data_IF_723112212421
#
_entry.id   IF_723112212421
#
_cell.length_a   1.000
_cell.length_b   1.000
_cell.length_c   1.000
_cell.angle_alpha   90.00
_cell.angle_beta   90.00
_cell.angle_gamma   90.00
#
_symmetry.space_group_name_H-M   'P 1'
#
loop_
_entity.id
_entity.type
_entity.pdbx_description
1 polymer ?
#
# COMPACT_ATOMS: atom_id res chain seq x y z
N UNK A 1 8.78 -29.64 18.95
CA UNK A 1 9.55 -27.90 19.21
C UNK A 1 9.56 -27.77 17.47
N UNK A 2 8.20 -27.56 17.43
CA UNK A 2 7.53 -27.08 15.66
C UNK A 2 6.85 -26.05 15.16
N UNK A 3 7.34 -25.26 16.41
CA UNK A 3 6.22 -23.73 16.29
C UNK A 3 7.01 -22.58 16.38
N UNK A 4 7.60 -22.34 15.97
CA UNK A 4 8.66 -21.29 16.05
C UNK A 4 9.20 -20.21 14.61
N UNK A 5 9.15 -21.56 13.43
CA UNK A 5 9.28 -21.05 12.29
C UNK A 5 7.78 -20.56 11.54
N UNK A 6 6.94 -21.08 11.73
CA UNK A 6 5.22 -20.27 11.10
C UNK A 6 5.65 -19.19 11.22
N UNK A 7 5.96 -18.25 12.32
CA UNK A 7 5.38 -17.02 12.90
C UNK A 7 6.18 -16.13 11.89
N UNK A 8 7.54 -16.27 11.20
CA UNK A 8 8.73 -15.24 10.77
C UNK A 8 8.52 -14.85 9.65
N UNK A 9 8.13 -16.16 8.12
CA UNK A 9 8.30 -15.49 7.34
C UNK A 9 7.12 -15.47 6.58
N UNK A 10 6.07 -16.30 7.22
CA UNK A 10 4.69 -15.64 6.33
C UNK A 10 4.39 -14.94 7.24
N UNK A 11 4.64 -13.95 8.00
CA UNK A 11 4.49 -12.72 8.95
C UNK A 11 4.83 -11.35 8.31
N UNK A 12 6.05 -11.83 7.78
CA UNK A 12 6.85 -10.84 6.71
C UNK A 12 6.33 -10.37 5.33
N UNK A 13 5.64 -11.34 4.93
CA UNK A 13 4.75 -11.09 3.95
C UNK A 13 3.25 -10.18 4.12
N UNK A 14 2.82 -10.83 4.93
CA UNK A 14 1.26 -10.45 5.77
C UNK A 14 1.64 -9.16 6.27
N UNK A 15 2.50 -8.51 6.54
CA UNK A 15 3.33 -7.08 6.98
C UNK A 15 3.67 -6.46 5.84
N UNK A 16 3.79 -6.82 4.99
CA UNK A 16 4.48 -5.94 3.61
C UNK A 16 3.37 -4.48 3.79
N UNK A 17 1.88 -4.19 3.19
CA UNK A 17 1.02 -3.41 3.05
C UNK A 17 0.90 -2.70 4.13
N UNK A 18 1.04 -3.18 5.77
CA UNK A 18 0.98 -2.57 6.86
C UNK A 18 2.13 -1.87 7.60
N UNK A 19 3.63 -2.68 6.65
CA UNK A 19 5.17 -1.77 7.08
C UNK A 19 5.00 -0.53 6.15
N UNK A 20 3.67 -0.89 4.53
CA UNK A 20 3.64 0.18 3.59
C UNK A 20 3.17 1.43 4.42
N UNK A 21 2.13 1.37 5.01
CA UNK A 21 1.16 1.43 5.86
C UNK A 21 1.12 2.81 7.01
N UNK A 22 2.22 2.09 8.12
CA UNK A 22 2.77 2.60 9.29
C UNK A 22 4.01 3.65 8.82
N UNK A 23 4.61 3.54 7.18
CA UNK A 23 5.63 4.63 6.74
C UNK A 23 4.52 5.81 6.35
N UNK A 24 3.62 5.35 5.60
CA UNK A 24 2.53 6.59 4.93
C UNK A 24 2.15 7.28 6.25
N UNK A 25 1.39 6.70 7.65
CA UNK A 25 1.04 7.69 8.54
C UNK A 25 2.22 8.40 9.25
N UNK A 26 3.61 8.01 9.16
CA UNK A 26 4.62 8.77 9.74
C UNK A 26 4.80 9.92 8.83
N UNK A 27 4.84 9.99 7.53
CA UNK A 27 5.47 10.72 6.60
C UNK A 27 4.07 11.50 6.40
N UNK A 28 2.48 11.01 5.83
CA UNK A 28 1.94 12.31 5.67
C UNK A 28 0.70 12.26 7.11
N UNK A 29 0.75 12.12 7.83
CA UNK A 29 0.16 12.66 9.16
C UNK A 29 -0.95 12.92 9.10
N UNK A 30 -1.70 14.08 7.79
CA UNK A 30 -1.90 15.01 8.14
C UNK A 30 -3.52 14.71 6.95
N UNK A 31 -3.09 13.42 6.55
CA UNK A 31 -4.39 12.43 5.26
C UNK A 31 -4.80 11.27 6.15
N UNK A 32 -4.29 10.84 7.75
CA UNK A 32 -5.20 9.95 8.36
C UNK A 32 -5.80 10.57 9.48
N UNK A 33 -6.72 10.51 10.22
CA UNK A 33 -7.42 10.35 11.40
C UNK A 33 -6.14 10.46 12.58
N UNK A 34 -6.27 11.41 13.63
CA UNK A 34 -5.92 11.40 14.65
C UNK A 34 -5.61 10.07 15.20
N UNK A 35 -4.51 9.13 14.96
CA UNK A 35 -4.74 7.94 15.95
C UNK A 35 -5.00 7.82 17.40
N UNK A 36 -5.87 7.17 17.80
CA UNK A 36 -6.27 6.86 19.04
C UNK A 36 -4.69 5.91 20.03
N UNK A 37 -4.60 6.57 21.49
CA UNK A 37 -3.87 5.43 22.14
C UNK A 37 -3.86 4.09 21.96
N UNK A 38 -5.05 3.55 21.47
CA UNK A 38 -5.09 1.92 21.61
C UNK A 38 -4.28 1.68 19.71
N UNK A 39 -4.58 2.44 18.66
CA UNK A 39 -4.04 2.07 17.47
C UNK A 39 -2.29 2.76 17.71
N UNK A 40 -2.17 3.58 18.11
CA UNK A 40 -0.54 4.14 17.88
C UNK A 40 0.49 2.92 19.04
N UNK A 41 -0.52 2.23 20.18
CA UNK A 41 0.49 1.35 20.75
C UNK A 41 0.35 0.05 19.93
N UNK A 42 -0.45 -0.15 19.29
CA UNK A 42 -0.19 -1.20 18.20
C UNK A 42 0.50 -0.85 16.72
N UNK A 43 0.38 0.24 16.30
CA UNK A 43 1.09 1.09 15.37
C UNK A 43 2.82 1.23 15.69
N UNK A 44 3.18 1.44 16.76
CA UNK A 44 4.54 1.84 17.10
C UNK A 44 4.87 0.33 17.24
N UNK A 45 4.49 -0.34 18.11
CA UNK A 45 5.48 -2.11 18.50
C UNK A 45 5.79 -2.48 17.21
N UNK A 46 7.27 -2.80 17.46
CA UNK A 46 8.10 -3.30 16.65
C UNK A 46 7.44 -4.96 16.02
N UNK A 47 7.18 -5.80 17.20
CA UNK A 47 6.33 -6.58 17.52
C UNK A 47 5.13 -6.67 18.51
N UNK A 48 4.37 -6.48 17.74
CA UNK A 48 2.75 -6.48 18.92
C UNK A 48 3.26 -7.76 19.58
N UNK A 49 2.84 -8.10 21.00
CA UNK A 49 2.96 -8.99 21.63
C UNK A 49 1.23 -9.59 21.86
N UNK A 50 1.00 -10.32 22.29
CA UNK A 50 -0.45 -10.89 22.42
C UNK A 50 -1.30 -9.85 23.54
N UNK A 51 -0.33 -9.92 24.44
CA UNK A 51 -0.67 -8.51 25.55
C UNK A 51 -1.16 -7.09 25.00
N UNK A 52 0.09 -7.02 24.30
CA UNK A 52 -0.53 -5.55 23.50
C UNK A 52 -1.52 -5.21 22.54
N UNK A 53 -1.95 -6.53 22.06
CA UNK A 53 -3.19 -6.43 21.41
C UNK A 53 -4.45 -6.82 22.13
N UNK A 54 -4.62 -7.33 23.70
CA UNK A 54 -5.57 -7.57 24.49
C UNK A 54 -5.35 -5.91 25.12
N UNK A 55 -4.44 -5.41 25.45
CA UNK A 55 -4.17 -3.95 26.27
C UNK A 55 -4.82 -2.67 25.32
N UNK A 56 -4.90 -2.99 23.86
CA UNK A 56 -5.39 -1.82 22.91
C UNK A 56 -6.87 -2.19 22.60
N UNK A 57 -6.92 -4.00 22.37
CA UNK A 57 -8.45 -3.98 22.33
C UNK A 57 -9.19 -4.06 24.04
N UNK A 58 -8.89 -3.80 24.90
CA UNK A 58 -9.37 -3.42 25.99
C UNK A 58 -9.98 -2.04 26.10
N UNK A 59 -9.14 -1.31 26.17
CA UNK A 59 -9.47 0.02 26.07
C UNK A 59 -10.27 0.66 24.94
N UNK A 60 -10.59 0.09 23.36
CA UNK A 60 -11.36 0.36 22.60
C UNK A 60 -12.61 -0.30 22.63
N UNK A 61 -12.83 -1.64 23.39
CA UNK A 61 -13.76 -2.67 24.08
C UNK A 61 -14.66 -1.81 24.92
N UNK A 62 -14.29 -0.97 25.62
CA UNK A 62 -14.57 -0.25 27.05
C UNK A 62 -15.95 1.14 26.62
N UNK A 63 -14.60 1.68 25.56
CA UNK A 63 -15.33 2.84 24.83
C UNK A 63 -16.83 2.45 23.86
N UNK A 64 -16.84 0.99 22.99
CA UNK A 64 -17.70 0.41 22.99
C UNK A 64 -18.83 0.00 23.62
N UNK A 65 -18.70 -0.18 24.82
CA UNK A 65 -19.31 -0.63 25.97
C UNK A 65 -20.37 0.65 26.15
N UNK A 66 -19.64 1.72 26.30
CA UNK A 66 -20.16 3.44 26.42
C UNK A 66 -20.96 4.23 25.67
N UNK A 67 -20.55 3.62 24.45
CA UNK A 67 -21.26 4.23 23.14
C UNK A 67 -21.33 2.95 22.02
N UNK A 68 -22.34 2.07 22.10
CA UNK A 68 -22.52 1.67 21.18
C UNK A 68 -22.95 1.47 19.97
N UNK A 69 -23.61 2.51 19.17
CA UNK A 69 -23.34 3.09 17.88
C UNK A 69 -23.08 4.24 17.77
N UNK A 70 -21.86 4.58 18.48
CA UNK A 70 -20.71 5.40 17.78
C UNK A 70 -19.79 4.77 16.59
N UNK A 71 -19.66 4.94 15.41
CA UNK A 71 -18.72 4.33 14.50
C UNK A 71 -17.59 4.53 14.60
N UNK A 72 -16.56 5.21 15.52
CA UNK A 72 -15.24 5.63 15.87
C UNK A 72 -15.26 4.72 16.39
N UNK A 73 -15.89 4.09 17.34
CA UNK A 73 -15.37 3.11 18.48
C UNK A 73 -15.18 1.45 17.62
N UNK A 74 -16.14 1.25 16.67
CA UNK A 74 -15.96 0.11 15.77
C UNK A 74 -14.61 0.15 14.33
N UNK A 75 -13.84 2.12 14.01
CA UNK A 75 -13.30 2.12 13.04
C UNK A 75 -11.86 1.65 13.84
N UNK A 76 -11.99 1.75 15.20
CA UNK A 76 -10.64 1.82 16.08
C UNK A 76 -10.61 0.12 16.52
N UNK A 77 -11.84 -0.05 16.51
CA UNK A 77 -11.53 -1.79 16.69
C UNK A 77 -11.06 -2.38 15.21
N UNK A 78 -10.97 -2.38 14.31
CA UNK A 78 -11.07 -2.16 12.98
C UNK A 78 -9.69 -2.12 12.84
N UNK A 79 -9.08 -1.25 13.17
CA UNK A 79 -7.87 -0.59 13.39
C UNK A 79 -6.65 -1.79 14.29
N UNK A 80 -7.10 -1.57 15.61
CA UNK A 80 -6.70 -2.45 16.92
C UNK A 80 -6.64 -4.25 15.85
N UNK A 81 -7.57 -4.51 15.12
CA UNK A 81 -7.31 -6.19 14.29
C UNK A 81 -6.64 -6.16 13.74
N UNK A 82 -6.36 -5.27 12.56
CA UNK A 82 -6.04 -4.96 11.47
C UNK A 82 -4.16 -5.25 11.86
N UNK A 83 -4.05 -3.88 13.16
CA UNK A 83 -2.70 -3.67 13.27
C UNK A 83 -2.20 -5.09 14.37
N UNK A 84 -2.86 -6.09 14.64
CA UNK A 84 -2.64 -7.25 15.19
C UNK A 84 -1.86 -8.14 14.36
N UNK A 85 -1.95 -8.29 13.20
CA UNK A 85 -1.27 -8.72 12.43
C UNK A 85 -1.23 -10.48 12.89
N UNK A 86 -2.61 -11.24 13.12
CA UNK A 86 -2.54 -12.15 12.96
C UNK A 86 -3.86 -12.51 12.10
N UNK A 87 -3.87 -13.38 11.09
CA UNK A 87 -4.62 -13.96 10.39
C UNK A 87 -5.74 -14.24 10.40
N UNK A 88 -6.45 -14.72 11.81
CA UNK A 88 -7.70 -14.90 12.31
C UNK A 88 -8.25 -13.36 12.62
N UNK A 89 -7.59 -12.21 13.24
CA UNK A 89 -8.08 -11.24 13.53
C UNK A 89 -8.37 -10.20 12.30
N UNK A 90 -7.92 -10.66 11.18
CA UNK A 90 -8.29 -9.76 9.67
C UNK A 90 -9.82 -9.90 9.60
N UNK A 91 -10.46 -11.03 9.36
CA UNK A 91 -11.94 -11.15 9.64
C UNK A 91 -12.47 -10.24 10.54
N UNK A 92 -12.52 -10.40 11.72
CA UNK A 92 -12.46 -9.45 12.94
C UNK A 92 -12.60 -7.71 12.53
N UNK A 93 -11.34 -7.66 11.85
CA UNK A 93 -11.18 -6.52 11.13
C UNK A 93 -12.08 -5.73 10.17
N UNK A 94 -12.28 -6.43 9.20
CA UNK A 94 -13.02 -6.49 8.02
C UNK A 94 -14.86 -6.41 8.99
N UNK A 95 -15.03 -7.35 10.08
CA UNK A 95 -16.46 -7.22 10.45
C UNK A 95 -16.27 -5.90 11.24
N UNK A 96 -15.84 -5.12 12.02
CA UNK A 96 -15.55 -4.06 13.01
C UNK A 96 -15.67 -2.76 11.55
N UNK A 97 -14.78 -2.57 10.60
CA UNK A 97 -15.28 -1.56 9.19
C UNK A 97 -16.73 -1.82 8.72
N UNK A 98 -16.76 -3.35 8.57
CA UNK A 98 -18.25 -2.98 7.99
C UNK A 98 -19.39 -2.69 9.19
N UNK A 99 -19.46 -2.74 10.64
CA UNK A 99 -20.04 -2.46 11.40
C UNK A 99 -20.07 -0.80 11.25
N UNK A 100 -18.86 -0.05 11.04
CA UNK A 100 -19.07 1.39 10.96
C UNK A 100 -19.80 1.75 9.37
N UNK A 101 -20.22 1.12 8.30
CA UNK A 101 -20.57 1.22 7.18
C UNK A 101 -22.17 1.49 7.45
N UNK A 102 -22.39 0.14 8.36
CA UNK A 102 -24.02 0.18 8.78
C UNK A 102 -24.53 0.94 10.02
N UNK A 103 -23.07 1.68 10.42
CA UNK A 103 -23.81 2.32 11.52
C UNK A 103 -24.16 4.43 10.88
N UNK A 104 -22.72 4.63 10.26
CA UNK A 104 -22.92 6.01 9.90
C UNK A 104 -23.57 6.07 8.21
N UNK A 105 -23.94 4.97 7.74
CA UNK A 105 -24.25 5.33 5.87
C UNK A 105 -22.80 5.28 5.47
N UNK A 106 -21.68 5.97 5.97
CA UNK A 106 -20.71 6.51 5.21
C UNK A 106 -19.22 6.05 5.60
N UNK A 107 -18.17 5.55 4.75
CA UNK A 107 -17.12 5.20 5.36
C UNK A 107 -16.49 6.41 4.22
N UNK A 108 -15.54 6.78 5.00
CA UNK A 108 -14.47 7.87 4.59
C UNK A 108 -13.58 7.37 3.72
N UNK A 109 -12.32 8.22 3.06
CA UNK A 109 -11.01 7.80 2.50
C UNK A 109 -10.51 6.80 3.34
N UNK A 110 -10.22 6.92 4.67
CA UNK A 110 -9.19 6.10 5.53
C UNK A 110 -9.92 4.54 5.58
N UNK A 111 -11.38 4.48 6.20
CA UNK A 111 -11.91 3.70 6.24
C UNK A 111 -12.10 2.33 4.67
N UNK A 112 -12.03 3.14 3.29
CA UNK A 112 -12.42 2.36 2.84
C UNK A 112 -10.67 1.74 1.92
N UNK A 113 -9.67 2.84 2.55
CA UNK A 113 -8.43 2.06 2.28
C UNK A 113 -7.73 1.02 3.18
N UNK A 114 -7.93 0.54 4.82
CA UNK A 114 -8.07 0.07 5.91
C UNK A 114 -8.94 -1.50 5.45
N UNK A 115 -10.01 -1.15 4.99
CA UNK A 115 -10.86 -1.87 4.37
C UNK A 115 -9.83 -3.04 3.44
N UNK A 116 -9.25 -2.08 2.13
CA UNK A 116 -8.92 -2.82 1.36
C UNK A 116 -7.56 -3.58 1.61
N UNK A 117 -6.73 -3.09 2.75
CA UNK A 117 -5.94 -3.42 3.60
C UNK A 117 -5.79 -5.28 4.02
N UNK A 118 -7.34 -5.62 4.36
CA UNK A 118 -8.01 -7.01 4.56
C UNK A 118 -7.77 -7.31 3.55
N UNK A 119 -8.15 -7.17 2.31
CA UNK A 119 -8.00 -7.97 1.20
C UNK A 119 -6.68 -8.16 0.73
N UNK A 120 -6.36 -6.89 0.83
CA UNK A 120 -4.41 -7.53 0.35
C UNK A 120 -3.99 -7.81 1.28
N UNK A 121 -3.98 -8.26 2.34
CA UNK A 121 -3.32 -8.98 3.35
C UNK A 121 -3.38 -10.48 2.82
N UNK A 122 -5.19 -10.92 2.76
CA UNK A 122 -5.61 -12.13 1.87
C UNK A 122 -5.29 -12.11 0.51
N UNK A 123 -4.59 -11.46 -0.33
CA UNK A 123 -4.40 -11.45 -1.57
C UNK A 123 -2.86 -12.25 -1.23
N UNK A 124 -2.06 -11.77 -0.36
CA UNK A 124 -0.45 -12.00 -0.47
C UNK A 124 0.10 -12.94 0.89
N UNK A 125 -1.04 -13.12 1.59
CA UNK A 125 -0.35 -13.90 2.72
C UNK A 125 -0.91 -15.35 2.69
N UNK A 126 -2.22 -15.52 1.21
CA UNK A 126 -2.55 -17.22 1.01
C UNK A 126 -1.67 -17.66 -0.04
N UNK A 127 -0.84 -17.44 -0.55
CA UNK A 127 -0.21 -18.20 -1.56
C UNK A 127 1.52 -18.58 -1.25
N UNK A 128 2.35 -19.23 -0.16
CA UNK A 128 3.24 -19.54 -0.07
C UNK A 128 3.46 -20.65 0.74
N UNK A 129 2.16 -21.75 0.95
CA UNK A 129 2.35 -22.64 1.90
C UNK A 129 1.46 -24.11 1.02
N UNK A 130 0.78 -23.70 -0.37
CA UNK A 130 0.40 -25.01 -0.96
C UNK A 130 1.45 -24.48 -2.41
N UNK A 131 2.35 -25.28 -2.17
CA UNK A 131 2.95 -26.24 -3.50
C UNK A 131 2.48 -27.63 -3.15
N UNK A 132 1.39 -27.74 -4.13
CA UNK A 132 0.54 -28.97 -5.06
C UNK A 132 -0.43 -28.99 -6.08
N UNK A 133 0.37 -29.14 -7.20
CA UNK A 133 -0.18 -29.90 -7.82
C UNK A 133 -1.02 -29.09 -9.16
N UNK A 134 -1.09 -29.05 -10.85
CA UNK A 134 -1.39 -28.76 -11.58
C UNK A 134 -2.68 -29.10 -11.84
N UNK A 135 -3.93 -28.95 -11.43
CA UNK A 135 -5.09 -28.57 -12.14
C UNK A 135 -6.53 -28.09 -10.89
N UNK A 136 -6.91 -26.73 -11.35
CA UNK A 136 -8.39 -26.24 -11.42
C UNK A 136 -8.12 -25.14 -12.69
N UNK A 137 -7.84 -25.42 -13.43
CA UNK A 137 -8.59 -24.25 -14.55
C UNK A 137 -9.96 -25.09 -14.91
N UNK A 138 -10.82 -24.57 -13.73
CA UNK A 138 -12.60 -24.84 -14.50
C UNK A 138 -13.05 -24.11 -13.19
N UNK A 139 -12.95 -23.31 -12.07
CA UNK A 139 -14.33 -22.71 -11.41
C UNK A 139 -14.09 -21.27 -11.70
N UNK A 140 -15.44 -20.30 -12.03
CA UNK A 140 -15.39 -19.68 -12.29
C UNK A 140 -15.49 -18.53 -10.99
N UNK A 141 -14.06 -17.51 -10.83
CA UNK A 141 -14.17 -17.05 -9.15
C UNK A 141 -13.00 -17.39 -8.72
N UNK A 142 -11.89 -18.02 -8.76
CA UNK A 142 -10.49 -18.04 -7.62
C UNK A 142 -10.85 -17.15 -6.59
N UNK A 143 -10.36 -17.79 -5.24
CA UNK A 143 -10.43 -17.05 -4.15
C UNK A 143 -9.74 -15.49 -4.17
N UNK A 144 -8.15 -15.99 -5.35
CA UNK A 144 -7.54 -14.65 -5.08
C UNK A 144 -8.12 -13.37 -6.25
N UNK A 145 -8.84 -13.78 -7.42
CA UNK A 145 -9.95 -13.03 -8.27
C UNK A 145 -10.88 -12.03 -6.92
N UNK A 146 -11.04 -13.22 -6.19
CA UNK A 146 -12.55 -12.01 -5.36
C UNK A 146 -11.79 -10.95 -4.44
N UNK A 147 -10.50 -11.32 -3.97
CA UNK A 147 -10.03 -10.40 -3.16
C UNK A 147 -8.87 -9.35 -3.77
N UNK A 148 -8.92 -9.71 -4.92
CA UNK A 148 -8.00 -8.57 -5.60
C UNK A 148 -9.02 -7.57 -5.94
N UNK A 149 -10.00 -7.97 -7.00
CA UNK A 149 -11.73 -7.16 -7.39
C UNK A 149 -12.16 -6.37 -5.26
N UNK A 150 -11.96 -7.05 -4.59
CA UNK A 150 -12.30 -6.16 -3.65
C UNK A 150 -11.48 -5.06 -2.91
N UNK A 151 -10.26 -5.36 -3.00
CA UNK A 151 -8.78 -4.62 -2.77
C UNK A 151 -9.13 -3.45 -3.94
N UNK A 152 -8.95 -3.23 -5.25
CA UNK A 152 -9.10 -2.62 -6.05
C UNK A 152 -9.89 -1.69 -5.95
N UNK A 153 -11.76 -2.36 -5.43
CA UNK A 153 -12.55 -1.23 -5.32
C UNK A 153 -12.57 -0.64 -4.28
N UNK A 154 -12.14 -1.28 -3.01
CA UNK A 154 -11.53 -0.26 -1.88
C UNK A 154 -10.92 0.85 -2.18
N UNK A 155 -9.61 0.62 -2.60
CA UNK A 155 -8.74 1.76 -3.37
C UNK A 155 -9.04 2.75 -4.08
N UNK A 156 -9.77 2.47 -5.05
CA UNK A 156 -11.01 3.34 -5.73
C UNK A 156 -11.72 4.32 -5.16
N UNK A 157 -12.48 3.55 -4.66
CA UNK A 157 -13.09 4.18 -3.49
C UNK A 157 -12.47 5.47 -2.59
N UNK A 158 -11.38 5.31 -1.98
CA UNK A 158 -10.22 5.77 -0.83
C UNK A 158 -10.00 6.94 -1.63
N UNK A 159 -9.58 6.79 -3.00
CA UNK A 159 -9.11 8.34 -3.79
C UNK A 159 -10.00 8.87 -4.19
N UNK A 160 -11.46 8.46 -4.60
CA UNK A 160 -12.30 9.10 -4.97
C UNK A 160 -12.71 9.90 -3.41
N UNK A 161 -13.05 9.35 -2.70
CA UNK A 161 -12.96 10.15 -1.20
C UNK A 161 -12.33 11.27 -0.82
N UNK A 162 -11.25 10.85 -1.24
CA UNK A 162 -9.92 11.74 -0.57
C UNK A 162 -9.74 13.33 -1.90
N UNK A 163 -10.56 13.30 -2.68
CA UNK A 163 -11.01 13.93 -3.73
C UNK A 163 -9.19 14.00 -4.34
N UNK A 164 -8.90 12.43 -4.57
CA UNK A 164 -7.07 12.42 -5.31
C UNK A 164 -6.21 12.30 -4.84
N UNK A 165 -6.73 12.27 -3.42
CA UNK A 165 -5.26 12.37 -2.70
C UNK A 165 -4.14 11.52 -2.77
N UNK A 166 -2.83 12.08 -2.96
CA UNK A 166 -1.68 11.54 -3.52
C UNK A 166 -1.07 10.00 -2.82
N UNK A 167 -1.52 10.34 -1.35
CA UNK A 167 -1.85 8.48 -0.35
C UNK A 167 -2.52 7.46 -1.35
N UNK A 168 -3.40 7.98 -1.31
CA UNK A 168 -4.07 6.59 -1.62
C UNK A 168 -3.46 6.33 -3.16
N UNK A 169 -3.76 7.27 -4.37
CA UNK A 169 -2.93 7.18 -5.32
C UNK A 169 -1.68 6.47 -5.80
N UNK A 170 -1.22 6.67 -4.49
CA UNK A 170 0.20 5.52 -4.25
C UNK A 170 0.18 4.35 -3.96
N UNK A 171 -0.85 4.25 -2.99
CA UNK A 171 -1.43 3.10 -2.63
C UNK A 171 -1.73 2.18 -3.77
N UNK A 172 -3.07 2.83 -4.57
CA UNK A 172 -3.75 2.31 -5.70
C UNK A 172 -3.07 1.24 -6.89
N UNK A 173 -1.65 2.67 -7.57
CA UNK A 173 -0.74 2.26 -8.30
C UNK A 173 0.04 1.26 -7.90
N UNK A 174 0.78 1.52 -6.60
CA UNK A 174 1.49 0.36 -6.19
C UNK A 174 0.85 -1.15 -6.28
N UNK A 175 -0.49 -0.97 -5.74
CA UNK A 175 -1.35 -2.15 -5.49
C UNK A 175 -1.19 -2.94 -7.21
N UNK A 176 -2.03 -1.97 -8.38
CA UNK A 176 -1.68 -2.36 -9.88
C UNK A 176 0.23 -2.72 -10.20
N UNK A 177 0.83 -2.12 -9.80
CA UNK A 177 2.31 -2.89 -10.32
C UNK A 177 2.76 -3.91 -9.54
N UNK A 178 2.05 -4.59 -8.17
CA UNK A 178 2.63 -5.89 -7.51
C UNK A 178 1.20 -6.69 -8.48
N UNK A 179 0.25 -6.43 -8.84
CA UNK A 179 -0.52 -7.26 -9.06
C UNK A 179 -0.42 -7.45 -11.05
N UNK A 180 0.77 -7.22 -11.75
CA UNK A 180 1.68 -6.80 -12.74
C UNK A 180 0.35 -6.14 -14.02
N UNK A 181 -0.06 -5.23 -13.24
CA UNK A 181 -1.02 -4.46 -14.28
C UNK A 181 -0.01 -2.83 -14.43
N UNK A 182 0.71 -2.74 -14.70
CA UNK A 182 1.68 -1.20 -15.14
C UNK A 182 1.26 -0.69 -15.80
N UNK A 183 0.37 -0.61 -16.96
CA UNK A 183 -0.11 0.20 -17.48
C UNK A 183 -1.20 1.06 -16.63
N UNK A 184 -2.09 0.47 -15.60
CA UNK A 184 -2.92 0.82 -14.59
C UNK A 184 -2.42 1.95 -13.98
N UNK A 185 -1.15 1.17 -13.51
CA UNK A 185 -0.52 1.78 -12.35
C UNK A 185 -0.02 3.04 -12.83
N UNK A 186 0.84 3.51 -14.17
CA UNK A 186 1.06 4.33 -14.79
C UNK A 186 0.11 5.35 -15.29
N UNK A 187 -1.45 5.15 -15.30
CA UNK A 187 -2.15 5.33 -15.78
C UNK A 187 -2.99 6.68 -14.35
N UNK A 188 -2.99 5.88 -13.33
CA UNK A 188 -3.21 6.25 -11.95
C UNK A 188 -2.39 7.40 -11.24
N UNK A 189 -0.87 7.02 -11.72
CA UNK A 189 -0.07 8.32 -11.17
C UNK A 189 -0.28 9.23 -12.16
N UNK A 190 -0.21 9.53 -13.23
CA UNK A 190 -0.84 10.50 -14.55
C UNK A 190 -1.69 10.85 -14.28
N UNK A 191 -2.50 10.32 -14.08
CA UNK A 191 -4.14 11.47 -14.00
C UNK A 191 -4.32 11.88 -12.55
N UNK A 192 -2.70 12.36 -11.78
CA UNK A 192 -2.81 13.29 -10.90
C UNK A 192 -1.69 14.67 -10.90
N UNK A 193 -0.89 14.71 -12.45
CA UNK A 193 -0.63 15.65 -12.46
C UNK A 193 -1.47 16.85 -12.76
N UNK A 194 -0.86 17.70 -12.11
CA UNK A 194 -1.69 18.85 -12.78
C UNK A 194 -1.51 19.56 -14.29
N UNK A 195 -2.22 19.52 -14.77
CA UNK A 195 -2.99 19.48 -16.11
C UNK A 195 -1.89 21.25 -16.98
N UNK A 196 -1.81 22.01 -16.37
CA UNK A 196 -1.70 23.65 -16.69
C UNK A 196 -0.71 24.06 -15.40
N UNK A 197 0.53 24.57 -15.67
CA UNK A 197 1.08 25.06 -14.40
C UNK A 197 2.62 24.58 -14.37
N UNK A 198 3.68 25.34 -13.56
CA UNK A 198 4.90 24.68 -13.13
C UNK A 198 4.19 23.62 -11.99
N UNK A 199 5.11 22.47 -11.79
CA UNK A 199 4.78 21.54 -11.63
C UNK A 199 4.53 21.39 -10.00
N UNK A 200 3.64 21.30 -9.28
CA UNK A 200 3.43 21.81 -7.85
C UNK A 200 4.29 20.83 -7.22
N UNK A 201 4.28 21.33 -5.41
CA UNK A 201 5.11 19.84 -4.49
C UNK A 201 4.21 18.45 -4.95
N UNK A 202 2.88 18.51 -5.01
CA UNK A 202 1.88 17.46 -5.25
C UNK A 202 2.58 16.79 -6.32
N UNK A 203 2.83 17.15 -7.18
CA UNK A 203 3.20 16.74 -8.86
C UNK A 203 4.89 16.45 -8.82
N UNK A 204 5.60 16.67 -7.78
CA UNK A 204 6.72 16.64 -7.28
C UNK A 204 6.96 15.21 -6.86
N UNK A 205 6.18 14.46 -6.21
CA UNK A 205 5.90 13.16 -5.22
C UNK A 205 5.52 12.25 -6.45
N UNK A 206 3.95 12.88 -6.99
CA UNK A 206 3.73 12.25 -8.31
C UNK A 206 4.96 11.31 -9.23
N UNK A 207 5.67 12.67 -9.76
CA UNK A 207 7.26 12.75 -10.71
C UNK A 207 8.05 11.31 -9.96
N UNK A 208 8.02 11.40 -8.70
CA UNK A 208 9.07 10.90 -7.63
C UNK A 208 8.53 9.11 -7.92
N UNK A 209 7.30 9.02 -7.90
CA UNK A 209 6.94 7.86 -8.30
C UNK A 209 6.81 7.08 -9.03
N UNK A 210 6.95 7.93 -10.45
CA UNK A 210 6.41 7.91 -11.70
C UNK A 210 7.81 7.31 -12.11
N UNK A 211 9.25 7.81 -11.41
CA UNK A 211 10.36 7.39 -12.03
C UNK A 211 10.75 6.30 -11.15
N UNK A 212 10.34 6.21 -9.62
CA UNK A 212 10.90 4.69 -9.19
C UNK A 212 10.31 3.33 -9.86
N UNK A 213 8.95 4.03 -10.50
CA UNK A 213 8.16 2.55 -11.03
C UNK A 213 8.59 2.74 -12.43
N UNK A 214 9.03 3.62 -13.30
CA UNK A 214 10.08 3.59 -14.30
C UNK A 214 11.13 2.44 -14.08
N UNK A 215 12.19 2.71 -13.59
CA UNK A 215 13.16 2.06 -13.14
C UNK A 215 13.26 0.51 -12.43
N UNK A 216 11.98 0.43 -11.36
CA UNK A 216 11.74 -1.01 -11.18
C UNK A 216 11.67 -1.62 -12.30
N UNK A 217 10.64 -1.30 -13.37
CA UNK A 217 9.99 -1.90 -14.37
C UNK A 217 11.04 -2.37 -15.57
N UNK A 218 11.77 -1.50 -15.05
CA UNK A 218 13.15 -2.00 -16.44
C UNK A 218 13.78 -3.09 -15.52
N UNK A 219 14.25 -3.32 -14.77
CA UNK A 219 14.67 -4.97 -14.15
C UNK A 219 14.02 -5.78 -14.84
N UNK A 220 12.11 -6.04 -15.05
CA UNK A 220 11.94 -7.41 -15.36
C UNK A 220 12.13 -7.34 -17.13
N UNK A 221 11.94 -6.51 -17.76
CA UNK A 221 11.82 -6.02 -18.96
C UNK A 221 13.22 -6.21 -19.41
N UNK A 222 14.35 -6.15 -18.87
CA UNK A 222 15.60 -6.60 -19.04
C UNK A 222 15.68 -8.57 -18.96
N UNK A 223 15.24 -8.55 -17.90
CA UNK A 223 15.23 -9.62 -17.87
C UNK A 223 14.53 -11.40 -18.96
N UNK A 224 13.14 -10.26 -19.67
CA UNK A 224 12.47 -10.76 -21.01
C UNK A 224 13.35 -10.42 -21.95
N UNK A 225 14.99 -10.45 -22.08
CA UNK A 225 15.43 -9.92 -23.37
C UNK A 225 14.75 -9.50 -23.90
N UNK A 226 14.03 -7.81 -23.73
CA UNK A 226 13.84 -6.70 -23.90
C UNK A 226 14.58 -5.54 -23.54
N UNK A 227 16.13 -5.96 -23.82
CA UNK A 227 16.91 -4.59 -23.65
C UNK A 227 16.55 -3.08 -23.92
N UNK A 228 16.33 -2.65 -25.01
CA UNK A 228 16.08 -1.48 -26.12
C UNK A 228 14.41 -0.63 -25.25
N UNK A 229 13.39 -1.51 -24.53
CA UNK A 229 12.53 -1.15 -24.47
C UNK A 229 12.35 -0.76 -22.67
N UNK A 230 13.62 -1.65 -21.96
CA UNK A 230 13.96 -1.75 -20.66
C UNK A 230 14.47 -0.03 -20.57
N UNK A 231 15.47 0.32 -21.49
CA UNK A 231 16.43 1.44 -21.73
C UNK A 231 15.80 2.51 -21.88
N UNK A 232 14.73 2.41 -22.96
CA UNK A 232 13.39 3.48 -23.30
C UNK A 232 12.82 3.76 -21.60
N UNK A 233 12.57 2.63 -21.20
CA UNK A 233 11.81 3.32 -19.82
C UNK A 233 12.83 3.74 -19.02
N UNK A 234 13.53 3.19 -18.86
CA UNK A 234 14.68 4.00 -17.95
C UNK A 234 15.07 5.22 -17.98
N UNK A 235 15.55 5.56 -19.40
CA UNK A 235 15.51 6.91 -19.81
C UNK A 235 14.51 8.24 -19.40
N UNK A 236 13.33 7.08 -19.97
CA UNK A 236 11.98 8.04 -19.15
C UNK A 236 11.45 8.02 -17.78
N UNK A 237 12.30 7.75 -16.99
CA UNK A 237 12.04 7.37 -15.45
C UNK A 237 13.20 8.83 -15.39
N UNK A 238 14.46 8.76 -15.46
CA UNK A 238 14.87 9.86 -15.24
C UNK A 238 14.75 11.05 -15.24
N UNK A 239 14.11 11.53 -16.52
CA UNK A 239 13.02 12.90 -16.87
C UNK A 239 12.39 12.79 -15.87
N UNK A 240 11.27 11.93 -15.26
CA UNK A 240 10.49 12.08 -14.16
C UNK A 240 11.62 12.49 -12.56
N UNK A 241 12.50 12.01 -12.43
CA UNK A 241 13.52 11.88 -10.93
C UNK A 241 14.12 14.01 -11.31
N UNK A 242 13.96 14.44 -13.08
CA UNK A 242 14.41 15.39 -12.63
C UNK A 242 13.26 16.88 -12.39
N UNK A 243 12.25 16.10 -12.78
CA UNK A 243 11.19 17.23 -12.59
C UNK A 243 10.58 16.65 -11.19
N UNK A 244 10.97 15.87 -10.55
CA UNK A 244 10.65 15.44 -9.40
C UNK A 244 11.06 16.42 -8.45
N UNK A 245 12.64 16.48 -8.88
CA UNK A 245 13.50 17.56 -7.80
C UNK A 245 13.82 19.00 -7.75
N UNK A 246 13.60 19.25 -9.36
CA UNK A 246 13.03 20.44 -9.52
C UNK A 246 11.96 21.07 -8.69
N UNK A 247 11.02 20.18 -8.88
CA UNK A 247 9.64 21.28 -7.90
C UNK A 247 9.44 20.66 -6.14
N UNK A 248 10.26 19.96 -5.84
CA UNK A 248 10.41 19.08 -4.55
C UNK A 248 10.95 20.53 -3.76
N UNK A 249 10.10 20.04 -2.46
CA UNK A 249 11.17 21.08 -0.98
C UNK A 249 12.74 20.45 -0.94
N UNK A 250 13.81 21.52 -0.86
CA UNK A 250 14.90 21.55 -0.75
C UNK A 250 15.74 19.41 0.47
N UNK A 251 14.88 19.49 1.33
CA UNK A 251 15.16 18.15 2.07
C UNK A 251 14.36 16.80 0.78
N UNK A 252 13.77 16.77 0.66
CA UNK A 252 12.82 15.77 -0.31
C UNK A 252 14.11 16.17 -1.98
N UNK A 253 13.99 17.08 -2.40
CA UNK A 253 15.35 17.38 -3.48
C UNK A 253 16.69 16.66 -3.48
N UNK A 254 17.44 16.96 -2.10
CA UNK A 254 18.70 15.92 -1.68
C UNK A 254 17.92 14.60 -1.81
N UNK A 255 17.30 14.52 -1.02
CA UNK A 255 17.41 12.51 -0.63
C UNK A 255 16.75 12.08 -2.38
N UNK A 256 16.35 13.02 -3.23
CA UNK A 256 16.05 12.37 -4.29
C UNK A 256 16.92 12.36 -5.71
N UNK A 257 17.89 13.26 -5.13
CA UNK A 257 19.06 13.36 -6.04
C UNK A 257 20.08 12.38 -6.10
N UNK A 258 20.40 11.82 -4.79
CA UNK A 258 20.84 10.32 -4.30
C UNK A 258 20.07 9.14 -5.44
N UNK A 259 19.19 9.26 -5.11
CA UNK A 259 18.02 8.01 -5.60
C UNK A 259 18.63 8.26 -7.53
N UNK A 260 18.38 9.68 -7.66
CA UNK A 260 18.66 9.74 -8.94
C UNK A 260 20.20 9.46 -9.82
N UNK A 261 21.00 9.74 -8.75
CA UNK A 261 22.46 9.51 -9.15
C UNK A 261 22.60 7.73 -8.99
N UNK A 262 21.92 7.08 -8.54
CA UNK A 262 22.03 5.56 -8.59
C UNK A 262 21.00 4.92 -9.59
N UNK A 263 20.13 5.56 -9.91
CA UNK A 263 19.41 5.55 -11.55
C UNK A 263 20.04 5.45 -12.27
N UNK A 264 20.99 6.71 -12.68
CA UNK A 264 21.59 7.21 -14.19
C UNK A 264 22.77 6.00 -13.92
N UNK A 265 23.35 5.88 -12.85
CA UNK A 265 24.40 4.53 -12.73
C UNK A 265 24.07 3.12 -13.36
N UNK A 266 22.19 2.46 -13.00
CA UNK A 266 21.40 1.56 -13.49
C UNK A 266 21.32 1.68 -14.85
N UNK A 267 21.08 3.15 -15.48
CA UNK A 267 20.79 3.13 -17.03
C UNK A 267 21.77 3.15 -17.98
N UNK A 268 23.27 3.89 -17.17
CA UNK A 268 24.10 3.89 -17.78
C UNK A 268 24.86 2.07 -18.10
N UNK A 269 24.60 1.32 -17.05
CA UNK A 269 24.86 0.05 -17.37
C UNK A 269 23.78 -0.93 -18.46
N UNK A 270 22.64 -0.21 -18.10
CA UNK A 270 21.93 -0.92 -18.91
C UNK A 270 21.96 -0.75 -20.49
N UNK A 271 22.36 0.80 -20.42
CA UNK A 271 23.20 1.25 -21.77
C UNK A 271 23.92 0.52 -22.78
N UNK A 272 25.56 0.29 -22.08
CA UNK A 272 26.57 -0.60 -21.71
C UNK A 272 26.08 -2.14 -22.83
N UNK A 273 25.28 -2.54 -21.98
CA UNK A 273 24.86 -4.28 -22.04
C UNK A 273 23.65 -4.14 -23.36
N UNK A 274 23.01 -3.22 -23.90
CA UNK A 274 22.27 -2.64 -25.21
C UNK A 274 23.08 -2.73 -26.06
N UNK A 275 24.38 -2.35 -26.36
CA UNK A 275 25.08 -2.09 -27.46
C UNK A 275 25.75 -3.53 -27.64
#
# INVERSE_FOLDING_TARGET
>A
MQSSRLFTEERDVVLDPLKAHRWRVMKDREEFEPMTRASEILLTAEEPSIRTYFCAKNVVMEFIRNHPNDPRGYKELGKVHLYSCVPENIDLAEEAFQRVQSLSGHIDAEGWYLISMCHRIRLFGSDRSSSSGPSAADKPGAPVDRHQRLAERCLQRALAHSHGSSVYRFALSEFYATTGRLSKALAVLQAGLSPRGPPTRADAAIFHQLARLGIAASTPLQARARPDRALLLARAALLHYRHAIAAADPRSARAWARELASAEAFVARLAEETV
#
